data_IF_895027881627
#
_entry.id   IF_895027881627
#
_cell.length_a   1.000
_cell.length_b   1.000
_cell.length_c   1.000
_cell.angle_alpha   90.00
_cell.angle_beta   90.00
_cell.angle_gamma   90.00
#
_symmetry.space_group_name_H-M   'P 1'
#
loop_
_entity.id
_entity.type
_entity.pdbx_description
1 polymer ?
#
# COMPACT_ATOMS: atom_id res chain seq x y z
N UNK A 1 11.77 -0.36 6.70
CA UNK A 1 10.95 -0.52 7.64
C UNK A 1 11.67 -2.35 8.53
N UNK A 2 11.38 -1.99 9.77
CA UNK A 2 11.80 -3.55 10.44
C UNK A 2 10.32 -4.11 11.03
N UNK A 3 9.73 -5.27 9.85
CA UNK A 3 8.77 -5.74 10.30
C UNK A 3 8.66 -6.63 11.56
N UNK A 4 7.93 -6.36 12.85
CA UNK A 4 8.19 -7.27 14.10
C UNK A 4 7.85 -9.19 13.41
N UNK A 5 8.27 -9.88 14.55
CA UNK A 5 8.01 -11.38 14.02
C UNK A 5 6.88 -11.58 13.84
N UNK A 6 5.80 -11.43 14.83
CA UNK A 6 4.60 -11.72 15.13
C UNK A 6 3.66 -10.99 13.71
N UNK A 7 3.94 -10.42 12.95
CA UNK A 7 3.47 -9.72 11.57
C UNK A 7 3.84 -10.07 10.63
N UNK A 8 5.24 -10.65 10.70
CA UNK A 8 5.44 -11.04 9.23
C UNK A 8 4.50 -12.31 8.62
N UNK A 9 5.22 -11.98 7.48
CA UNK A 9 4.25 -13.26 5.99
C UNK A 9 4.81 -13.31 5.07
N UNK A 10 4.43 -14.46 4.41
CA UNK A 10 5.27 -14.87 3.43
C UNK A 10 6.81 -14.94 3.30
N UNK A 11 7.24 -15.44 4.25
CA UNK A 11 9.01 -15.95 4.45
C UNK A 11 9.46 -14.03 5.33
N UNK A 12 8.58 -13.11 5.57
CA UNK A 12 9.22 -12.23 5.79
C UNK A 12 9.16 -11.46 4.63
N UNK A 13 9.28 -11.08 3.72
CA UNK A 13 8.82 -10.73 2.09
C UNK A 13 7.61 -9.65 2.48
N UNK A 14 6.10 -9.57 3.28
CA UNK A 14 5.22 -8.96 3.93
C UNK A 14 5.19 -8.61 5.06
N UNK A 15 4.77 -7.80 5.43
CA UNK A 15 4.40 -7.70 6.71
C UNK A 15 2.81 -7.49 7.17
N UNK A 16 2.25 -7.59 7.92
CA UNK A 16 0.91 -7.61 8.13
C UNK A 16 0.39 -6.62 8.97
N UNK A 17 -0.89 -6.00 8.83
CA UNK A 17 -1.38 -4.93 10.20
C UNK A 17 -1.37 -5.82 11.35
N UNK A 18 -2.06 -5.00 12.47
CA UNK A 18 -2.02 -5.51 13.82
C UNK A 18 -3.27 -6.31 13.74
N UNK A 19 -4.31 -5.37 12.89
CA UNK A 19 -5.89 -6.23 12.50
C UNK A 19 -5.89 -7.54 11.99
N UNK A 20 -5.13 -7.77 10.53
CA UNK A 20 -5.19 -9.05 9.85
C UNK A 20 -3.99 -9.95 10.72
N UNK A 21 -3.10 -9.99 11.72
CA UNK A 21 -2.55 -10.51 12.26
C UNK A 21 -3.17 -11.46 13.85
N UNK A 22 -4.09 -10.14 14.36
CA UNK A 22 -4.24 -10.89 15.29
C UNK A 22 -6.14 -10.82 15.89
N UNK A 23 -6.95 -9.82 14.75
CA UNK A 23 -8.62 -9.79 14.51
C UNK A 23 -8.59 -9.32 15.68
N UNK A 24 -7.97 -8.59 16.50
CA UNK A 24 -8.83 -7.89 18.21
C UNK A 24 -9.41 -6.70 17.97
N UNK A 25 -10.84 -6.03 18.48
CA UNK A 25 -11.39 -4.93 18.20
C UNK A 25 -10.79 -3.70 17.83
N UNK A 26 -10.03 -3.70 19.31
CA UNK A 26 -8.94 -2.58 19.55
C UNK A 26 -8.00 -2.44 18.16
N UNK A 27 -7.34 -3.58 17.58
CA UNK A 27 -6.57 -3.24 16.18
C UNK A 27 -7.28 -2.97 15.03
N UNK A 28 -8.30 -3.43 15.08
CA UNK A 28 -9.75 -3.34 13.79
C UNK A 28 -10.36 -2.32 14.10
N UNK A 29 -10.35 -1.64 15.34
CA UNK A 29 -11.30 -0.24 15.59
C UNK A 29 -12.84 -0.66 15.59
N UNK A 30 -13.20 -1.88 16.10
CA UNK A 30 -14.59 -2.39 15.37
C UNK A 30 -15.48 -2.27 17.03
N UNK A 31 -16.98 -2.81 16.93
CA UNK A 31 -17.16 -2.86 18.25
C UNK A 31 -16.95 -1.38 19.04
N UNK A 32 -16.71 -1.74 20.51
CA UNK A 32 -16.24 -0.76 21.07
C UNK A 32 -15.41 -0.03 20.42
N UNK A 33 -15.09 -0.31 19.57
CA UNK A 33 -13.53 0.35 19.36
C UNK A 33 -13.85 1.42 17.83
N UNK A 34 -15.25 0.81 17.98
CA UNK A 34 -15.82 1.71 16.12
C UNK A 34 -15.74 3.00 15.94
N UNK A 35 -14.87 3.91 17.11
CA UNK A 35 -14.75 5.54 16.96
C UNK A 35 -13.28 5.76 17.00
N UNK A 36 -13.47 7.01 16.72
CA UNK A 36 -11.82 7.41 16.49
C UNK A 36 -11.32 8.08 17.92
N UNK A 37 -12.47 8.22 18.50
CA UNK A 37 -12.28 8.20 20.54
C UNK A 37 -11.87 7.27 21.73
N UNK A 38 -12.41 5.60 21.28
CA UNK A 38 -12.07 4.68 21.61
C UNK A 38 -10.62 4.19 20.73
N UNK A 39 -10.77 3.96 19.82
CA UNK A 39 -9.68 3.18 18.65
C UNK A 39 -8.11 4.35 19.07
N UNK A 40 -7.11 3.84 19.98
CA UNK A 40 -6.24 4.48 20.06
C UNK A 40 -5.01 3.92 18.88
N UNK A 41 -3.91 4.41 18.58
CA UNK A 41 -2.73 3.83 18.03
C UNK A 41 -2.35 2.81 19.18
N UNK A 42 -1.89 1.69 18.00
CA UNK A 42 -1.26 0.87 19.09
C UNK A 42 0.51 0.71 18.69
N UNK A 43 1.54 0.24 19.34
CA UNK A 43 2.52 -0.02 18.92
C UNK A 43 2.91 -0.49 17.61
N UNK A 44 2.11 -1.28 17.23
CA UNK A 44 2.49 -1.18 15.57
C UNK A 44 1.70 -1.30 15.07
N UNK A 45 0.66 0.21 14.86
CA UNK A 45 0.65 1.70 13.64
C UNK A 45 1.51 2.40 13.95
N UNK A 46 1.76 2.52 15.31
CA UNK A 46 3.35 3.49 15.09
C UNK A 46 4.74 2.67 14.49
N UNK A 47 5.02 1.74 14.17
CA UNK A 47 6.20 1.38 13.34
C UNK A 47 5.40 1.51 11.83
N UNK A 48 4.28 1.44 11.96
CA UNK A 48 4.12 1.80 10.37
C UNK A 48 4.00 2.57 9.86
N UNK A 49 3.64 4.07 11.09
CA UNK A 49 3.48 5.46 11.03
C UNK A 49 4.99 6.00 10.83
N UNK A 50 6.11 5.21 11.56
CA UNK A 50 7.37 5.91 11.54
C UNK A 50 8.26 5.94 10.32
N UNK A 51 7.69 4.40 9.54
CA UNK A 51 8.42 3.85 8.50
C UNK A 51 7.64 4.78 6.79
N UNK A 52 6.55 4.87 7.32
CA UNK A 52 5.61 5.60 6.17
C UNK A 52 4.59 6.43 6.99
N UNK A 53 5.25 8.16 7.08
CA UNK A 53 4.52 9.03 7.85
C UNK A 53 3.19 9.70 7.41
N UNK A 54 3.21 9.72 5.29
CA UNK A 54 2.25 10.08 4.97
C UNK A 54 1.16 9.20 4.33
N UNK A 55 1.69 7.62 4.94
CA UNK A 55 0.05 6.49 4.99
C UNK A 55 -0.25 6.50 6.06
N UNK A 56 -1.87 5.80 5.79
CA UNK A 56 -2.65 4.87 6.92
C UNK A 56 -1.80 4.13 7.60
N UNK A 57 -1.56 4.10 9.07
CA UNK A 57 -0.95 3.17 9.87
C UNK A 57 -2.48 2.39 10.53
N UNK A 58 -3.41 2.68 10.83
CA UNK A 58 -4.55 1.93 11.27
C UNK A 58 -5.80 2.84 10.58
N UNK A 59 -6.65 2.11 11.44
CA UNK A 59 -8.35 3.18 10.87
C UNK A 59 -8.66 4.11 10.88
N UNK A 60 -8.23 4.79 11.71
CA UNK A 60 -8.87 5.86 12.19
C UNK A 60 -7.44 6.93 12.49
N UNK A 61 -6.38 6.59 11.70
CA UNK A 61 -4.81 7.38 11.62
C UNK A 61 -5.77 8.47 10.70
N UNK A 62 -5.31 9.95 11.38
CA UNK A 62 -5.38 11.05 11.04
C UNK A 62 -5.46 11.69 10.10
N UNK A 63 -5.66 13.37 9.47
CA UNK A 63 -5.45 13.49 8.43
C UNK A 63 -3.85 14.30 7.91
N UNK A 64 -2.52 13.98 8.71
CA UNK A 64 -1.51 13.80 7.76
C UNK A 64 -1.37 13.00 6.80
N UNK A 65 -2.18 11.66 7.03
CA UNK A 65 -2.13 10.84 5.76
C UNK A 65 -3.47 11.05 4.83
N UNK A 66 -4.40 12.01 5.02
CA UNK A 66 -5.07 11.86 4.12
C UNK A 66 -4.64 13.46 3.16
N UNK A 67 -4.75 13.12 1.67
CA UNK A 67 -4.26 14.11 0.79
C UNK A 67 -5.78 14.25 -0.07
N UNK A 68 -6.05 16.06 -0.17
CA UNK A 68 -7.06 15.79 -1.11
C UNK A 68 -6.28 17.06 -2.00
N UNK A 69 -6.91 16.30 -3.31
CA UNK A 69 -6.48 17.15 -4.61
C UNK A 69 -7.70 17.62 -5.35
N UNK A 70 -7.68 18.56 -5.75
CA UNK A 70 -9.21 19.34 -7.24
C UNK A 70 -8.49 19.16 -8.35
N UNK A 71 -9.40 18.39 -9.50
CA UNK A 71 -9.21 18.56 -11.10
C UNK A 71 -7.68 18.06 -11.09
N UNK A 72 -7.55 17.10 -10.97
CA UNK A 72 -5.81 16.40 -10.49
C UNK A 72 -5.79 15.04 -11.27
N UNK A 73 -4.84 14.83 -12.13
CA UNK A 73 -4.52 13.18 -12.64
C UNK A 73 -3.38 12.50 -11.80
N UNK A 74 -3.57 11.49 -11.32
CA UNK A 74 -2.67 10.51 -10.29
C UNK A 74 -2.01 9.81 -11.40
N UNK A 75 -0.39 9.32 -10.54
CA UNK A 75 0.29 8.34 -11.22
C UNK A 75 0.82 7.56 -9.60
N UNK A 76 0.63 6.39 -10.18
CA UNK A 76 1.00 5.07 -8.88
C UNK A 76 2.14 4.48 -9.01
N UNK A 77 3.56 4.81 -8.33
CA UNK A 77 4.51 4.08 -8.70
C UNK A 77 5.03 3.21 -7.57
N UNK A 78 4.94 2.15 -7.78
CA UNK A 78 5.52 1.02 -7.55
C UNK A 78 6.95 0.75 -7.30
N UNK A 79 7.52 0.70 -6.07
CA UNK A 79 8.97 1.01 -5.70
C UNK A 79 9.25 2.18 -6.22
N UNK A 80 8.98 3.67 -5.33
CA UNK A 80 9.44 4.54 -6.07
C UNK A 80 10.77 4.72 -5.16
N UNK A 81 11.57 5.11 -6.30
CA UNK A 81 13.59 5.68 -5.88
C UNK A 81 13.17 6.55 -4.82
N UNK A 82 13.43 6.33 -3.91
CA UNK A 82 13.26 7.35 -2.36
C UNK A 82 14.65 8.65 -3.29
N UNK A 83 13.90 9.40 -3.98
CA UNK A 83 13.98 10.66 -4.24
C UNK A 83 13.82 11.47 -2.53
N UNK A 84 14.94 10.80 -1.91
CA UNK A 84 14.93 11.48 -0.16
C UNK A 84 15.26 12.52 -0.37
N UNK A 85 14.08 13.61 0.17
CA UNK A 85 14.05 15.02 0.31
C UNK A 85 15.36 15.85 1.17
N UNK A 86 16.66 15.37 0.13
CA UNK A 86 17.92 16.39 0.48
C UNK A 86 17.39 16.84 -0.88
N UNK A 87 17.03 18.60 -0.55
CA UNK A 87 17.10 19.36 -1.30
C UNK A 87 18.87 19.35 -1.25
N UNK A 88 19.35 19.04 -3.38
CA UNK A 88 20.72 18.65 -3.27
C UNK A 88 21.07 20.13 -3.84
N UNK A 89 21.46 21.24 -3.00
CA UNK A 89 21.69 22.73 -3.08
C UNK A 89 23.08 22.60 -4.26
N UNK A 90 22.43 23.15 -5.23
CA UNK A 90 23.38 23.12 -6.28
C UNK A 90 25.01 23.45 -6.22
N UNK A 91 25.18 22.38 -7.40
CA UNK A 91 27.05 21.94 -6.94
C UNK A 91 27.41 20.68 -8.35
N UNK A 92 27.32 21.22 -9.31
CA UNK A 92 28.43 21.18 -10.09
C UNK A 92 28.95 19.38 -10.56
N UNK A 93 28.30 18.85 -11.54
CA UNK A 93 29.21 18.37 -12.56
C UNK A 93 29.12 17.12 -13.44
N UNK A 94 28.87 17.56 -15.15
CA UNK A 94 29.16 16.39 -16.39
C UNK A 94 29.97 15.10 -16.17
N UNK A 95 29.29 13.83 -16.42
CA UNK A 95 30.43 12.50 -16.51
C UNK A 95 29.64 11.83 -17.41
N UNK A 96 29.34 10.82 -18.35
CA UNK A 96 29.00 9.74 -18.53
C UNK A 96 29.40 8.45 -18.35
N UNK A 97 28.76 7.57 -18.48
CA UNK A 97 29.43 6.24 -18.50
C UNK A 97 28.13 5.08 -18.67
N UNK A 98 27.92 4.44 -19.51
CA UNK A 98 27.02 3.21 -19.26
C UNK A 98 28.05 2.19 -18.82
N UNK A 99 27.11 1.04 -18.24
CA UNK A 99 27.53 -0.28 -18.23
C UNK A 99 26.25 -1.37 -17.93
N UNK A 100 25.98 -1.85 -19.31
CA UNK A 100 24.95 -3.11 -19.04
C UNK A 100 25.12 -4.37 -18.57
N UNK A 101 23.98 -5.18 -18.21
CA UNK A 101 24.11 -6.66 -17.94
C UNK A 101 23.59 -6.54 -16.01
N UNK A 102 22.60 -7.42 -15.66
CA UNK A 102 22.32 -8.09 -15.98
C UNK A 102 20.59 -8.53 -15.89
N UNK A 103 19.81 -9.07 -17.06
CA UNK A 103 18.69 -9.60 -16.79
C UNK A 103 18.29 -10.42 -16.23
N UNK A 104 17.45 -10.19 -14.95
CA UNK A 104 16.78 -11.64 -14.21
C UNK A 104 15.67 -12.03 -15.26
N UNK A 105 15.09 -13.31 -16.09
CA UNK A 105 14.41 -13.87 -16.50
C UNK A 105 13.00 -13.11 -16.43
N UNK A 106 12.73 -12.90 -14.93
CA UNK A 106 11.89 -12.27 -13.70
C UNK A 106 11.25 -11.13 -14.70
N UNK A 107 12.20 -10.12 -15.05
CA UNK A 107 12.00 -8.69 -15.80
C UNK A 107 11.04 -8.47 -16.71
N UNK A 108 11.31 -9.86 -17.79
CA UNK A 108 10.74 -9.86 -18.97
C UNK A 108 9.30 -10.27 -18.99
N UNK A 109 8.75 -11.15 -18.18
CA UNK A 109 7.36 -11.52 -17.26
C UNK A 109 6.81 -10.45 -17.32
N UNK A 110 6.94 -9.33 -15.97
CA UNK A 110 6.60 -8.63 -15.91
C UNK A 110 6.18 -7.85 -16.83
N UNK A 111 6.87 -7.24 -17.69
CA UNK A 111 6.37 -6.23 -18.54
C UNK A 111 6.00 -6.57 -19.89
N UNK A 112 4.97 -7.83 -20.01
CA UNK A 112 3.97 -8.99 -21.07
C UNK A 112 2.60 -8.45 -19.35
N UNK A 113 2.76 -7.74 -18.86
CA UNK A 113 1.62 -7.58 -17.61
C UNK A 113 0.69 -6.32 -17.74
N UNK A 114 2.01 -5.71 -17.80
CA UNK A 114 1.68 -4.24 -18.18
C UNK A 114 1.51 -3.36 -19.41
N UNK A 115 2.33 -3.62 -20.71
CA UNK A 115 2.08 -3.74 -21.34
C UNK A 115 0.69 -3.97 -22.41
N UNK A 116 -0.58 -3.14 -21.41
CA UNK A 116 -1.64 -3.22 -22.12
C UNK A 116 -2.00 -2.03 -22.35
N UNK A 117 -1.70 -1.23 -23.72
CA UNK A 117 -2.77 -0.10 -24.53
C UNK A 117 -4.04 -0.61 -24.48
N UNK A 118 -4.90 0.24 -24.91
CA UNK A 118 -6.19 0.12 -25.60
C UNK A 118 -7.89 -0.34 -25.31
N UNK A 119 -8.37 0.68 -24.30
CA UNK A 119 -9.62 0.18 -24.68
C UNK A 119 -10.74 -0.74 -25.33
N UNK A 120 -11.16 -1.78 -24.11
CA UNK A 120 -12.32 -2.34 -24.32
C UNK A 120 -12.80 -2.92 -22.71
N UNK A 121 -13.22 -2.93 -21.94
CA UNK A 121 -13.65 -3.17 -20.76
C UNK A 121 -15.18 -4.35 -21.63
N UNK A 122 -14.83 -5.72 -21.65
CA UNK A 122 -15.51 -6.85 -21.63
C UNK A 122 -16.55 -7.42 -20.42
N UNK A 123 -17.76 -6.69 -19.83
CA UNK A 123 -18.29 -6.80 -18.58
C UNK A 123 -18.86 -8.43 -18.89
N UNK A 124 -18.04 -9.81 -18.47
CA UNK A 124 -18.87 -10.69 -18.26
C UNK A 124 -19.95 -10.92 -17.13
N UNK A 125 -21.15 -11.29 -17.67
CA UNK A 125 -22.23 -11.32 -16.53
C UNK A 125 -22.45 -12.12 -15.43
N UNK A 126 -21.76 -13.13 -15.21
CA UNK A 126 -21.20 -14.29 -14.00
C UNK A 126 -20.30 -13.32 -13.39
N UNK A 127 -19.98 -12.50 -13.00
CA UNK A 127 -19.46 -11.25 -12.25
C UNK A 127 -20.38 -11.06 -11.42
N UNK A 128 -21.34 -10.48 -11.87
CA UNK A 128 -22.54 -10.01 -11.06
C UNK A 128 -23.78 -10.82 -10.13
N UNK A 129 -23.67 -12.20 -10.58
CA UNK A 129 -24.05 -13.26 -9.73
C UNK A 129 -23.21 -13.33 -8.42
N UNK A 130 -21.74 -13.62 -8.75
CA UNK A 130 -20.96 -14.14 -7.17
C UNK A 130 -21.12 -12.58 -6.17
N UNK A 131 -21.24 -11.25 -7.01
CA UNK A 131 -21.17 -10.45 -5.71
C UNK A 131 -22.76 -10.41 -4.77
N UNK A 132 -23.66 -10.58 -5.54
CA UNK A 132 -24.71 -10.78 -5.06
C UNK A 132 -25.05 -12.33 -3.88
N UNK A 133 -24.15 -13.19 -3.76
CA UNK A 133 -23.95 -14.00 -2.97
C UNK A 133 -22.92 -13.66 -1.68
N UNK A 134 -22.17 -12.74 -2.15
CA UNK A 134 -21.26 -12.78 -0.92
C UNK A 134 -21.66 -11.16 -0.22
N UNK A 135 -22.63 -10.71 -0.96
CA UNK A 135 -23.69 -8.86 0.03
C UNK A 135 -24.34 -9.73 1.05
N UNK A 136 -25.14 -11.15 0.73
CA UNK A 136 -26.04 -12.14 1.56
C UNK A 136 -25.80 -12.59 2.31
N UNK A 137 -24.18 -13.09 2.85
CA UNK A 137 -23.39 -13.47 3.66
C UNK A 137 -22.85 -12.37 5.19
N UNK A 138 -22.97 -11.27 4.13
CA UNK A 138 -22.26 -10.36 4.84
C UNK A 138 -23.04 -9.36 5.93
N UNK A 139 -24.59 -9.78 5.91
CA UNK A 139 -25.75 -9.14 7.06
C UNK A 139 -26.16 -10.22 8.28
N UNK A 140 -25.41 -11.32 7.92
CA UNK A 140 -26.01 -12.23 9.24
C UNK A 140 -24.63 -12.52 9.84
#
# INVERSE_FOLDING_TARGET
>A
MKCPTELRFGSGSACKSACEAFGSPEYCCSGAYASPAECKPSMYSEIFKTACPRSYSYAFDDATSTFTCTSADYTITLCPSSLSQKSAANGWREGGGLSESSSSPLSTWLSGVFNSNSSNIQSSPYLLIFSCIFLLFRQL
#
